data_IF_688596949178
#
_entry.id   IF_688596949178
#
_cell.length_a   1.000
_cell.length_b   1.000
_cell.length_c   1.000
_cell.angle_alpha   90.00
_cell.angle_beta   90.00
_cell.angle_gamma   90.00
#
_symmetry.space_group_name_H-M   'P 1'
#
loop_
_entity.id
_entity.type
_entity.pdbx_description
1 polymer ?
#
# COMPACT_ATOMS: atom_id res chain seq x y z
N UNK A 1 2.62 -11.20 -12.10
CA UNK A 1 1.59 -12.44 -12.97
C UNK A 1 2.46 -12.34 -14.38
N UNK A 2 2.73 -13.40 -14.83
CA UNK A 2 3.41 -13.08 -16.25
C UNK A 2 1.95 -12.52 -17.26
N UNK A 3 2.48 -12.12 -18.64
CA UNK A 3 1.61 -11.48 -19.27
C UNK A 3 1.26 -12.65 -20.05
N UNK A 4 0.42 -12.72 -20.93
CA UNK A 4 -0.46 -13.60 -21.94
C UNK A 4 -0.73 -12.78 -23.53
N UNK A 5 0.17 -12.46 -24.23
CA UNK A 5 0.39 -11.59 -25.14
C UNK A 5 -0.56 -11.71 -26.02
N UNK A 6 -0.69 -13.49 -26.53
CA UNK A 6 -1.39 -13.95 -27.57
C UNK A 6 -3.29 -13.75 -27.20
N UNK A 7 -3.48 -12.96 -25.80
CA UNK A 7 -4.44 -13.09 -25.37
C UNK A 7 -5.00 -11.78 -25.03
N UNK A 8 -3.87 -10.95 -25.40
CA UNK A 8 -4.19 -9.48 -25.21
C UNK A 8 -4.15 -9.03 -23.53
N UNK A 9 -3.99 -10.01 -22.87
CA UNK A 9 -3.74 -9.81 -21.50
C UNK A 9 -2.11 -8.86 -20.57
N UNK A 10 -1.81 -8.28 -20.30
CA UNK A 10 -0.97 -7.72 -19.84
C UNK A 10 -0.62 -8.13 -18.42
N UNK A 11 0.66 -8.34 -18.07
CA UNK A 11 1.11 -8.38 -16.82
C UNK A 11 0.85 -7.62 -15.72
N UNK A 12 0.95 -8.35 -14.55
CA UNK A 12 0.40 -7.59 -13.56
C UNK A 12 2.00 -7.60 -12.20
N UNK A 13 2.25 -6.35 -11.86
CA UNK A 13 2.79 -6.31 -11.15
C UNK A 13 2.66 -6.15 -9.73
N UNK A 14 2.15 -6.70 -8.61
CA UNK A 14 2.48 -6.38 -7.25
C UNK A 14 3.56 -5.96 -6.32
N UNK A 15 3.10 -5.08 -5.35
CA UNK A 15 3.98 -4.51 -4.75
C UNK A 15 3.99 -4.29 -3.44
N UNK A 16 4.37 -4.50 -2.45
CA UNK A 16 4.37 -4.86 -0.93
C UNK A 16 4.22 -3.16 -0.46
N UNK A 17 3.52 -2.33 0.40
CA UNK A 17 3.75 -1.29 0.54
C UNK A 17 2.10 -0.03 1.45
N UNK A 18 1.96 -0.96 2.64
CA UNK A 18 1.26 -0.04 3.43
C UNK A 18 1.44 1.48 3.47
N UNK A 19 2.74 1.73 3.82
CA UNK A 19 3.81 2.75 4.39
C UNK A 19 4.43 3.34 3.52
N UNK A 20 4.25 3.23 2.12
CA UNK A 20 5.18 3.57 0.99
C UNK A 20 5.74 1.75 0.53
N UNK A 21 5.90 1.82 -1.02
CA UNK A 21 6.58 1.16 -2.01
C UNK A 21 7.53 0.33 -1.65
N UNK A 22 7.57 -1.31 -1.61
CA UNK A 22 8.85 -1.63 -2.00
C UNK A 22 8.79 -3.20 -3.11
N UNK A 23 9.66 -2.23 -3.97
CA UNK A 23 9.77 -2.74 -4.93
C UNK A 23 10.91 -3.51 -5.36
N UNK A 24 10.81 -4.76 -5.30
CA UNK A 24 12.62 -5.22 -5.58
C UNK A 24 13.02 -5.49 -6.67
N UNK A 25 14.12 -5.54 -6.76
CA UNK A 25 14.93 -5.20 -7.82
C UNK A 25 15.09 -6.37 -8.83
N UNK A 26 15.29 -8.03 -7.86
CA UNK A 26 15.34 -9.25 -8.58
C UNK A 26 13.76 -9.99 -8.50
N UNK A 27 13.60 -10.39 -9.18
CA UNK A 27 12.38 -11.84 -9.36
C UNK A 27 12.17 -12.75 -7.79
N UNK A 28 13.42 -13.19 -7.43
CA UNK A 28 14.14 -14.11 -6.65
C UNK A 28 14.33 -14.11 -5.19
N UNK A 29 13.82 -12.91 -4.94
CA UNK A 29 13.80 -12.55 -3.30
C UNK A 29 12.44 -12.36 -3.00
N UNK A 30 12.53 -13.81 -2.23
CA UNK A 30 11.26 -14.49 -1.35
C UNK A 30 11.27 -13.53 -0.08
N UNK A 31 12.18 -13.68 0.65
CA UNK A 31 12.37 -13.14 1.94
C UNK A 31 12.47 -11.56 2.09
N UNK A 32 12.39 -10.79 0.69
CA UNK A 32 12.64 -9.64 1.15
C UNK A 32 13.89 -9.22 1.63
N UNK A 33 15.68 -9.86 1.34
CA UNK A 33 16.40 -9.49 1.77
C UNK A 33 17.32 -8.72 0.60
N UNK A 34 17.13 -8.61 -0.66
CA UNK A 34 17.88 -7.93 -1.78
C UNK A 34 17.18 -6.14 -1.51
N UNK A 35 18.40 -5.66 -2.37
CA UNK A 35 18.06 -4.30 -2.56
C UNK A 35 16.87 -4.27 -3.07
N UNK A 36 16.12 -3.43 -2.59
CA UNK A 36 15.01 -2.23 -3.06
C UNK A 36 14.91 -1.05 -4.22
N UNK A 37 14.04 -0.74 -5.13
CA UNK A 37 13.76 0.24 -5.93
C UNK A 37 13.88 1.30 -4.71
N UNK A 38 14.67 2.90 -4.51
CA UNK A 38 14.36 3.54 -3.47
C UNK A 38 12.91 4.18 -3.72
N UNK A 39 12.08 4.42 -3.03
CA UNK A 39 11.16 4.88 -3.04
C UNK A 39 10.61 5.27 -1.45
N UNK A 40 9.53 6.35 -1.42
CA UNK A 40 9.00 7.52 -0.04
C UNK A 40 9.07 6.28 1.11
N UNK A 41 9.31 6.62 2.20
CA UNK A 41 8.95 6.32 3.50
C UNK A 41 7.73 7.25 4.01
N UNK A 42 6.34 6.90 3.73
CA UNK A 42 5.49 7.85 4.41
C UNK A 42 5.39 6.92 5.83
N UNK A 43 4.28 8.02 6.80
CA UNK A 43 4.41 8.04 8.00
C UNK A 43 3.88 6.25 8.09
N UNK A 44 3.94 5.81 9.47
CA UNK A 44 2.97 4.91 9.91
C UNK A 44 1.87 4.94 9.76
N UNK A 45 1.05 3.35 9.70
CA UNK A 45 -0.56 3.76 9.50
C UNK A 45 -0.76 4.00 10.88
N UNK A 46 -0.01 4.13 12.01
CA UNK A 46 -0.50 4.45 13.34
C UNK A 46 -0.52 6.03 13.51
N UNK A 47 0.93 6.28 12.78
CA UNK A 47 0.53 7.43 12.97
C UNK A 47 -0.50 8.37 12.06
N UNK A 48 -0.45 7.86 10.77
CA UNK A 48 -1.57 8.36 9.94
C UNK A 48 -2.93 8.24 10.50
N UNK A 49 -3.54 6.90 11.26
CA UNK A 49 -4.56 7.24 12.19
C UNK A 49 -5.07 8.07 13.02
N UNK A 50 -3.29 8.31 13.78
CA UNK A 50 -3.70 9.08 14.79
C UNK A 50 -3.75 10.71 14.72
N UNK A 51 -3.96 11.53 13.27
CA UNK A 51 -4.13 12.35 12.68
C UNK A 51 -5.31 12.79 12.48
N UNK A 52 -6.71 11.73 12.63
CA UNK A 52 -7.61 11.80 12.18
C UNK A 52 -8.45 12.64 10.87
N UNK A 53 -7.52 12.23 10.32
CA UNK A 53 -7.93 13.36 8.71
C UNK A 53 -8.03 12.47 7.42
N UNK A 54 -9.05 12.33 7.44
CA UNK A 54 -9.36 11.64 5.98
C UNK A 54 -8.93 11.98 4.34
N UNK A 55 -8.57 13.53 4.81
CA UNK A 55 -8.06 13.91 3.38
C UNK A 55 -6.47 13.69 3.51
N UNK A 56 -5.85 13.84 4.16
CA UNK A 56 -4.75 13.70 4.47
C UNK A 56 -4.37 12.30 4.08
N UNK A 57 -5.09 11.15 4.50
CA UNK A 57 -5.18 9.77 3.97
C UNK A 57 -5.05 9.48 2.64
N UNK A 58 -5.89 10.58 2.04
CA UNK A 58 -6.24 10.75 0.48
C UNK A 58 -5.36 10.62 -0.45
N UNK A 59 -4.62 11.85 0.37
CA UNK A 59 -3.41 12.70 -0.13
C UNK A 59 -2.55 11.52 -0.18
N UNK A 60 -2.30 11.10 0.91
CA UNK A 60 -0.86 10.05 1.06
C UNK A 60 -1.22 8.81 0.17
N UNK A 61 -2.88 8.07 -0.28
CA UNK A 61 -2.65 7.53 -1.08
C UNK A 61 -2.15 7.34 -2.36
N UNK A 62 -2.88 9.11 -2.73
CA UNK A 62 -2.47 9.30 -4.42
C UNK A 62 -1.46 9.40 -4.27
N UNK A 63 -0.31 9.53 -3.55
CA UNK A 63 1.23 9.90 -3.50
C UNK A 63 1.98 8.51 -3.82
N UNK A 64 1.33 7.43 -3.12
CA UNK A 64 1.80 6.39 -3.16
C UNK A 64 1.09 5.75 -4.66
N UNK A 65 0.12 5.92 -5.17
CA UNK A 65 -0.49 5.92 -6.24
C UNK A 65 0.81 6.22 -7.75
N UNK A 66 0.88 7.83 -7.24
CA UNK A 66 2.13 8.15 -8.54
C UNK A 66 3.19 7.68 -8.42
N UNK A 67 3.84 7.40 -7.41
CA UNK A 67 4.87 6.68 -7.14
C UNK A 67 4.96 4.88 -7.59
N UNK A 68 3.77 4.21 -7.45
CA UNK A 68 3.31 2.90 -7.80
C UNK A 68 3.25 2.96 -9.41
N UNK A 69 2.95 3.69 -10.38
CA UNK A 69 3.14 4.13 -11.54
C UNK A 69 4.32 4.71 -12.20
N UNK A 70 4.83 5.28 -11.67
CA UNK A 70 6.57 5.83 -11.96
C UNK A 70 7.28 4.69 -11.93
N UNK A 71 7.08 3.51 -10.94
CA UNK A 71 7.61 1.72 -10.89
C UNK A 71 6.76 0.56 -11.32
N UNK A 72 5.98 1.33 -12.27
CA UNK A 72 5.58 0.44 -13.59
C UNK A 72 4.59 -1.45 -12.19
N UNK A 73 4.16 -0.65 -11.12
CA UNK A 73 3.65 -1.65 -10.56
C UNK A 73 2.24 -1.48 -10.61
N UNK A 74 1.35 -2.53 -10.62
CA UNK A 74 -0.25 -2.41 -11.23
C UNK A 74 -1.31 -2.84 -10.02
N UNK A 75 -0.35 -2.97 -8.87
CA UNK A 75 -1.33 -3.08 -7.52
C UNK A 75 -0.56 -2.82 -6.51
N UNK A 76 -0.86 -2.12 -5.78
CA UNK A 76 -0.40 -2.35 -4.23
C UNK A 76 -0.90 -2.77 -3.27
N UNK A 77 -0.29 -3.83 -2.38
CA UNK A 77 -0.49 -3.97 -1.29
C UNK A 77 -0.66 -3.59 0.17
N UNK A 78 -1.67 -2.68 0.05
CA UNK A 78 -2.07 -1.66 1.19
C UNK A 78 -3.32 -1.01 1.06
N UNK A 79 -3.92 -0.48 2.26
CA UNK A 79 -3.26 -0.31 3.20
C UNK A 79 -3.98 -1.01 4.22
N UNK A 80 -3.25 -1.67 5.20
CA UNK A 80 -3.32 -2.67 6.36
C UNK A 80 -4.87 -2.22 7.15
N UNK A 81 -5.93 -2.80 6.77
CA UNK A 81 -7.39 -2.79 7.38
C UNK A 81 -7.88 -3.53 8.37
N UNK A 82 -6.88 -4.04 8.91
CA UNK A 82 -7.29 -5.13 10.07
C UNK A 82 -7.03 -4.20 11.48
N UNK A 83 -7.87 -4.53 12.34
CA UNK A 83 -8.26 -3.85 13.53
C UNK A 83 -6.65 -3.95 14.73
N UNK A 84 -6.68 -3.38 15.65
CA UNK A 84 -5.96 -3.05 16.48
C UNK A 84 -6.33 -3.89 17.78
N UNK A 85 -6.97 -5.45 17.93
CA UNK A 85 -7.71 -6.12 19.17
C UNK A 85 -6.77 -6.11 20.21
N UNK A 86 -5.55 -6.46 19.35
CA UNK A 86 -4.41 -7.04 21.02
C UNK A 86 -3.04 -6.28 20.81
N UNK A 87 -2.39 -5.81 21.73
CA UNK A 87 -1.55 -4.97 22.25
C UNK A 87 -0.30 -6.66 21.25
N UNK A 88 -0.11 -7.49 21.53
CA UNK A 88 0.61 -8.50 21.29
C UNK A 88 0.41 -8.96 19.42
N UNK A 89 -0.64 -8.37 18.92
CA UNK A 89 -0.09 -8.60 17.17
C UNK A 89 0.63 -7.80 16.32
N UNK A 90 1.46 -9.00 15.98
CA UNK A 90 2.39 -8.90 15.24
C UNK A 90 2.40 -8.00 14.18
N UNK A 91 1.47 -7.62 13.27
CA UNK A 91 0.65 -6.44 12.17
C UNK A 91 0.40 -5.51 12.89
N UNK A 92 0.13 -5.30 14.10
CA UNK A 92 -0.86 -3.71 14.78
C UNK A 92 0.12 -2.20 14.11
N UNK A 93 1.62 -2.54 13.99
CA UNK A 93 2.31 -1.72 13.32
C UNK A 93 1.83 -0.98 11.75
N UNK A 94 1.23 -1.87 11.51
CA UNK A 94 0.38 -1.54 9.95
C UNK A 94 -1.16 -1.13 9.53
N UNK A 95 -1.54 -1.11 10.98
CA UNK A 95 -3.23 -0.73 11.06
C UNK A 95 -3.39 0.31 11.61
N UNK A 96 -4.34 1.02 10.75
CA UNK A 96 -4.72 2.62 11.07
C UNK A 96 -5.33 2.65 12.80
N UNK A 97 -5.78 2.06 13.42
CA UNK A 97 -6.80 2.19 14.44
C UNK A 97 -7.65 0.51 15.42
N UNK A 98 -7.97 0.92 16.79
CA UNK A 98 -8.60 -0.22 17.10
C UNK A 98 -10.19 0.16 16.48
N UNK A 99 -10.54 1.30 16.54
CA UNK A 99 -12.11 1.86 15.56
C UNK A 99 -11.96 1.25 14.64
N UNK A 100 -13.36 0.56 14.17
CA UNK A 100 -13.52 -0.35 12.99
C UNK A 100 -14.37 0.97 12.07
N UNK A 101 -14.51 1.94 12.76
CA UNK A 101 -15.44 3.31 12.29
C UNK A 101 -14.45 4.11 11.53
N UNK A 102 -13.23 4.78 12.13
CA UNK A 102 -12.01 5.74 12.01
C UNK A 102 -11.51 4.60 11.01
N UNK A 103 -10.58 3.82 11.34
CA UNK A 103 -9.93 2.78 10.39
C UNK A 103 -11.24 2.37 8.65
N UNK A 104 -12.24 1.98 8.75
CA UNK A 104 -13.12 2.33 8.03
C UNK A 104 -12.48 3.27 6.50
N UNK A 105 -13.13 4.14 7.40
CA UNK A 105 -13.07 5.67 6.73
C UNK A 105 -11.59 6.44 6.35
N UNK A 106 -10.66 6.02 6.93
CA UNK A 106 -9.03 6.17 6.63
C UNK A 106 -8.40 5.07 5.43
N UNK A 107 -8.93 4.22 5.65
CA UNK A 107 -8.68 2.78 4.34
C UNK A 107 -9.17 3.18 3.23
N UNK A 108 -10.52 3.45 3.12
CA UNK A 108 -11.38 3.88 2.04
C UNK A 108 -10.48 5.13 1.25
N UNK A 109 -10.68 6.26 2.45
CA UNK A 109 -9.64 7.49 1.57
C UNK A 109 -7.97 6.64 0.66
N UNK A 110 -7.48 6.33 1.99
CA UNK A 110 -6.20 5.97 0.96
C UNK A 110 -6.42 4.81 -0.05
N UNK A 111 -7.40 4.25 0.15
CA UNK A 111 -7.63 3.51 -1.19
C UNK A 111 -7.97 4.40 -2.58
N UNK A 112 -9.39 5.00 -2.38
CA UNK A 112 -9.58 5.96 -3.32
C UNK A 112 -8.20 6.98 -4.06
N UNK A 113 -7.24 7.34 -3.19
CA UNK A 113 -6.32 7.85 -3.52
C UNK A 113 -5.56 7.07 -4.44
N UNK A 114 -5.03 6.33 -3.88
CA UNK A 114 -3.96 4.95 -4.60
C UNK A 114 -4.64 4.72 -6.49
N UNK A 115 -6.18 4.38 -5.81
CA UNK A 115 -6.86 4.27 -7.27
C UNK A 115 -6.96 5.17 -8.37
N UNK A 116 -7.17 6.43 -8.03
CA UNK A 116 -7.34 7.69 -8.76
C UNK A 116 -5.75 7.94 -8.98
N UNK A 117 -4.77 7.14 -9.31
CA UNK A 117 -4.04 6.93 -9.99
C UNK A 117 -3.84 5.85 -11.16
N UNK A 118 -4.82 5.39 -11.36
CA UNK A 118 -4.91 3.83 -11.55
C UNK A 118 -4.12 2.93 -11.37
N UNK A 119 -3.94 2.46 -9.94
CA UNK A 119 -3.08 1.64 -9.41
C UNK A 119 -4.41 1.39 -8.81
N UNK A 120 -4.38 -0.38 -8.57
CA UNK A 120 -4.87 -1.16 -7.64
C UNK A 120 -4.37 -1.43 -6.49
N UNK A 121 -5.34 -1.41 -5.85
CA UNK A 121 -4.93 -2.39 -4.00
C UNK A 121 -6.33 -2.70 -3.23
#
# INVERSE_FOLDING_TARGET
LEALPEQGIEGIVVADGPHGLRCQVTSADHLGMSPAQPATCFPTATTLGSSWDVELAAEVGAAIGDEARSLGVSVVLGPGLNLKRHPAGGRCFEYLSEDPLLSGRMAAAAVRGIQSRGVGT
#
